data_IF_564554925020
#
_entry.id   IF_564554925020
#
_cell.length_a   1.000
_cell.length_b   1.000
_cell.length_c   1.000
_cell.angle_alpha   90.00
_cell.angle_beta   90.00
_cell.angle_gamma   90.00
#
_symmetry.space_group_name_H-M   'P 1'
#
loop_
_entity.id
_entity.type
_entity.pdbx_description
1 polymer ?
#
# COMPACT_ATOMS: atom_id res chain seq x y z
N UNK A 1 3.51 -28.90 -11.02
CA UNK A 1 3.51 -27.10 -10.38
C UNK A 1 3.46 -26.38 -10.79
N UNK A 2 4.63 -25.74 -10.76
CA UNK A 2 5.12 -24.36 -11.76
C UNK A 2 4.01 -24.52 -13.53
N UNK A 3 4.38 -26.10 -14.30
CA UNK A 3 4.04 -26.14 -15.50
C UNK A 3 2.18 -25.97 -15.64
N UNK A 4 1.74 -26.17 -14.35
CA UNK A 4 0.38 -26.03 -14.14
C UNK A 4 -0.59 -24.76 -13.97
N UNK A 5 0.70 -24.09 -13.98
CA UNK A 5 0.58 -22.23 -13.37
C UNK A 5 -0.45 -22.35 -11.65
N UNK A 6 0.07 -23.34 -10.88
CA UNK A 6 -0.35 -23.32 -9.56
C UNK A 6 0.19 -22.50 -8.32
N UNK A 7 0.68 -21.60 -9.03
CA UNK A 7 1.56 -20.47 -8.57
C UNK A 7 1.34 -19.84 -6.66
N UNK A 8 -0.21 -19.89 -6.78
CA UNK A 8 -0.56 -19.47 -5.31
C UNK A 8 -0.77 -20.47 -4.46
N UNK A 9 -0.23 -22.24 -4.62
CA UNK A 9 0.05 -23.33 -3.77
C UNK A 9 1.46 -23.44 -3.78
N UNK A 10 2.61 -22.67 -5.02
CA UNK A 10 3.20 -22.26 -4.82
C UNK A 10 3.72 -21.63 -3.66
N UNK A 11 3.12 -20.57 -3.60
CA UNK A 11 3.16 -19.67 -2.49
C UNK A 11 3.08 -20.30 -0.96
N UNK A 12 2.01 -21.35 -0.47
CA UNK A 12 2.30 -21.98 0.69
C UNK A 12 3.28 -22.97 0.77
N UNK A 13 3.76 -23.46 -0.07
CA UNK A 13 5.01 -24.63 -0.29
C UNK A 13 6.35 -24.04 0.31
N UNK A 14 6.44 -22.76 -0.73
CA UNK A 14 7.76 -21.79 -0.67
C UNK A 14 7.87 -21.26 1.09
N UNK A 15 6.59 -21.19 1.32
CA UNK A 15 6.81 -20.13 2.79
C UNK A 15 6.43 -21.29 3.73
N UNK A 16 5.87 -22.26 3.94
CA UNK A 16 6.12 -23.97 4.78
C UNK A 16 7.00 -23.97 4.82
N UNK A 17 8.09 -24.28 3.36
CA UNK A 17 9.46 -24.30 4.00
C UNK A 17 10.23 -23.17 4.69
N UNK A 18 10.40 -21.62 4.04
CA UNK A 18 10.97 -20.88 4.29
C UNK A 18 11.23 -20.84 5.76
N UNK A 19 9.40 -20.60 6.59
CA UNK A 19 9.66 -20.61 7.42
C UNK A 19 10.16 -22.19 8.94
N UNK A 20 10.38 -23.16 8.07
CA UNK A 20 11.19 -23.90 9.15
C UNK A 20 12.41 -24.46 8.67
N UNK A 21 13.08 -23.83 7.78
CA UNK A 21 14.51 -23.31 6.65
C UNK A 21 15.03 -22.56 8.12
N UNK A 22 16.41 -22.21 8.42
CA UNK A 22 17.52 -21.47 9.47
C UNK A 22 17.53 -20.76 8.08
N UNK A 23 17.47 -19.35 8.93
CA UNK A 23 17.59 -17.90 7.92
C UNK A 23 19.17 -17.57 7.29
N UNK A 24 19.41 -18.55 7.51
CA UNK A 24 21.30 -18.35 7.52
C UNK A 24 21.41 -19.69 6.14
N UNK A 25 20.79 -20.26 5.95
CA UNK A 25 21.05 -20.98 4.82
C UNK A 25 19.58 -20.49 3.23
N UNK A 26 20.63 -21.29 2.00
CA UNK A 26 20.07 -20.77 1.14
C UNK A 26 18.80 -21.70 1.05
N UNK A 27 17.46 -21.16 0.28
CA UNK A 27 16.57 -21.82 0.04
C UNK A 27 16.59 -22.38 -1.91
N UNK A 28 16.93 -23.54 -2.23
CA UNK A 28 16.66 -23.71 -3.65
C UNK A 28 15.35 -24.06 -4.29
N UNK A 29 14.92 -23.27 -5.10
CA UNK A 29 13.57 -23.78 -5.71
C UNK A 29 13.88 -24.48 -7.14
N UNK A 30 13.48 -25.80 -6.96
CA UNK A 30 13.51 -27.01 -8.03
C UNK A 30 12.32 -26.71 -9.13
N UNK A 31 13.32 -26.91 -10.11
CA UNK A 31 12.52 -26.99 -11.52
C UNK A 31 11.89 -25.45 -11.65
N UNK A 32 12.32 -24.32 -10.96
CA UNK A 32 11.86 -22.85 -11.29
C UNK A 32 13.35 -22.71 -12.98
N UNK A 33 12.48 -22.83 -13.81
CA UNK A 33 13.01 -22.33 -15.06
C UNK A 33 12.90 -21.29 -15.49
N UNK A 34 11.40 -20.96 -15.63
CA UNK A 34 10.60 -19.87 -15.89
C UNK A 34 11.06 -18.21 -15.74
N UNK A 35 11.42 -17.06 -16.35
CA UNK A 35 11.74 -15.78 -15.94
C UNK A 35 10.12 -15.68 -15.23
N UNK A 36 9.27 -15.36 -15.62
CA UNK A 36 7.64 -15.36 -14.73
C UNK A 36 7.48 -15.52 -13.96
N UNK A 37 8.32 -16.72 -12.98
CA UNK A 37 8.23 -17.27 -11.94
C UNK A 37 9.31 -16.18 -10.84
N UNK A 38 10.33 -15.97 -11.01
CA UNK A 38 10.98 -15.45 -10.04
C UNK A 38 11.15 -14.66 -9.83
N UNK A 39 10.68 -13.22 -9.84
CA UNK A 39 10.47 -12.05 -9.09
C UNK A 39 9.67 -12.21 -7.92
N UNK A 40 8.23 -13.50 -8.09
CA UNK A 40 7.42 -14.23 -6.75
C UNK A 40 8.54 -15.15 -6.15
N UNK A 41 8.67 -16.20 -6.71
CA UNK A 41 10.42 -16.58 -5.81
C UNK A 41 11.31 -16.41 -4.87
N UNK A 42 11.47 -15.14 -5.23
CA UNK A 42 12.89 -14.20 -5.14
C UNK A 42 12.35 -13.75 -3.79
N UNK A 43 10.81 -12.93 -4.07
CA UNK A 43 10.37 -11.86 -2.80
C UNK A 43 9.67 -13.27 -2.04
N UNK A 44 9.48 -14.29 -2.02
CA UNK A 44 9.25 -15.37 -0.47
C UNK A 44 10.47 -16.45 -0.50
N UNK A 45 11.78 -15.47 -0.69
CA UNK A 45 13.01 -16.35 -0.30
C UNK A 45 13.55 -17.27 -0.69
N UNK A 46 13.46 -17.57 -1.97
CA UNK A 46 14.36 -17.97 -2.49
C UNK A 46 15.65 -17.91 -3.22
N UNK A 47 16.54 -18.32 -3.03
CA UNK A 47 18.30 -18.09 -3.73
C UNK A 47 18.70 -18.44 -4.80
N UNK A 48 18.47 -19.76 -5.00
CA UNK A 48 19.13 -19.93 -6.14
C UNK A 48 17.82 -21.08 -6.77
N UNK A 49 17.71 -21.26 -8.32
CA UNK A 49 17.18 -22.12 -9.32
C UNK A 49 17.98 -22.93 -10.21
N UNK A 50 17.27 -23.88 -10.79
CA UNK A 50 17.75 -24.12 -11.94
C UNK A 50 16.62 -24.64 -12.88
N UNK A 51 17.19 -24.88 -14.36
CA UNK A 51 16.33 -24.45 -15.29
C UNK A 51 17.26 -25.59 -16.44
N UNK A 52 15.97 -26.44 -16.68
CA UNK A 52 15.78 -27.39 -18.16
C UNK A 52 15.39 -26.88 -19.04
N UNK A 53 14.26 -25.78 -18.63
CA UNK A 53 13.36 -25.21 -19.22
C UNK A 53 13.32 -24.54 -20.49
N UNK A 54 14.80 -23.65 -20.47
CA UNK A 54 15.41 -22.89 -21.46
C UNK A 54 15.23 -23.70 -22.63
N UNK A 55 16.16 -25.21 -22.49
CA UNK A 55 16.11 -25.72 -23.69
C UNK A 55 15.22 -26.75 -23.83
N UNK A 56 14.36 -27.19 -23.22
CA UNK A 56 13.05 -28.20 -23.25
C UNK A 56 12.02 -26.80 -24.16
N UNK A 57 12.09 -25.85 -24.01
CA UNK A 57 11.27 -24.93 -24.43
C UNK A 57 11.78 -24.73 -25.98
N UNK A 58 12.87 -24.59 -26.02
CA UNK A 58 13.93 -24.23 -27.24
C UNK A 58 13.54 -25.35 -28.39
N UNK A 59 12.94 -26.98 -27.69
CA UNK A 59 13.12 -27.59 -28.52
C UNK A 59 11.81 -27.94 -29.20
N UNK A 60 10.87 -27.24 -28.33
CA UNK A 60 9.48 -27.53 -28.53
C UNK A 60 9.25 -26.00 -29.91
N UNK A 61 10.60 -25.34 -29.88
CA UNK A 61 10.20 -24.07 -30.55
C UNK A 61 9.65 -23.02 -29.95
N UNK A 62 9.38 -22.77 -28.76
CA UNK A 62 8.73 -21.96 -27.59
C UNK A 62 9.91 -20.65 -27.18
N UNK A 63 9.53 -19.61 -27.02
CA UNK A 63 10.57 -18.43 -27.34
C UNK A 63 9.92 -17.63 -25.77
N UNK A 64 10.71 -17.51 -25.02
CA UNK A 64 10.31 -17.11 -23.70
C UNK A 64 10.76 -15.67 -23.56
N UNK A 65 9.74 -15.02 -22.43
CA UNK A 65 9.74 -13.50 -22.07
C UNK A 65 9.13 -13.56 -20.64
N UNK A 66 9.63 -12.23 -19.75
CA UNK A 66 9.49 -12.35 -18.80
C UNK A 66 7.50 -12.12 -17.95
N UNK A 67 7.12 -12.21 -19.18
CA UNK A 67 6.03 -12.20 -19.07
C UNK A 67 5.06 -13.30 -19.14
N UNK A 68 5.57 -14.13 -20.76
CA UNK A 68 5.24 -15.40 -21.01
C UNK A 68 5.73 -16.27 -21.96
N UNK A 69 5.29 -17.12 -22.49
CA UNK A 69 6.04 -17.75 -23.31
C UNK A 69 5.05 -18.11 -24.62
N UNK A 70 6.05 -17.71 -25.92
CA UNK A 70 4.96 -17.62 -27.43
C UNK A 70 5.82 -18.75 -27.91
N UNK A 71 4.93 -19.58 -29.20
CA UNK A 71 5.45 -19.97 -29.98
C UNK A 71 6.22 -19.41 -31.13
N UNK A 72 7.10 -19.94 -31.67
CA UNK A 72 8.16 -19.03 -32.90
C UNK A 72 7.78 -18.85 -34.04
N UNK A 73 6.42 -19.53 -34.13
CA UNK A 73 5.39 -19.67 -35.39
C UNK A 73 4.42 -18.32 -35.30
N UNK A 74 3.82 -17.61 -34.26
CA UNK A 74 3.30 -16.99 -33.89
C UNK A 74 3.76 -15.64 -33.59
N UNK A 75 5.31 -15.73 -34.01
CA UNK A 75 5.79 -14.05 -33.84
C UNK A 75 6.24 -13.49 -35.08
N UNK A 76 5.80 -12.31 -35.13
CA UNK A 76 5.80 -11.56 -36.27
C UNK A 76 6.73 -10.79 -35.65
N UNK A 77 7.10 -10.21 -34.26
CA UNK A 77 8.42 -9.69 -34.10
C UNK A 77 8.79 -10.41 -32.72
N UNK A 78 10.45 -10.26 -32.82
CA UNK A 78 10.89 -10.49 -31.34
C UNK A 78 10.84 -9.47 -30.45
N UNK A 79 10.64 -9.77 -29.49
CA UNK A 79 10.35 -8.32 -28.57
C UNK A 79 11.49 -8.45 -27.32
N UNK A 80 12.85 -9.02 -28.15
CA UNK A 80 14.34 -8.93 -27.34
C UNK A 80 14.86 -8.14 -27.86
N UNK A 81 16.20 -7.51 -26.88
CA UNK A 81 17.69 -7.01 -27.46
C UNK A 81 18.67 -7.54 -26.95
N UNK A 82 18.43 -8.83 -26.75
CA UNK A 82 19.38 -9.93 -26.65
C UNK A 82 20.31 -10.24 -28.16
N UNK A 83 21.92 -10.88 -27.89
CA UNK A 83 22.45 -10.81 -29.30
C UNK A 83 21.97 -12.02 -30.43
N UNK A 84 20.82 -12.54 -30.44
CA UNK A 84 19.80 -13.21 -31.32
C UNK A 84 19.02 -12.69 -31.74
N UNK A 85 18.36 -11.94 -30.94
CA UNK A 85 17.38 -11.45 -31.00
C UNK A 85 17.24 -9.89 -31.97
N UNK A 86 18.78 -9.30 -32.09
CA UNK A 86 19.39 -8.03 -32.50
C UNK A 86 19.68 -7.92 -34.13
N UNK A 87 19.64 -9.36 -34.55
CA UNK A 87 20.69 -9.86 -35.48
C UNK A 87 19.79 -10.80 -36.26
N UNK A 88 18.14 -10.91 -35.97
CA UNK A 88 17.29 -11.92 -36.63
C UNK A 88 16.07 -11.26 -36.30
N UNK A 89 14.78 -12.01 -37.61
CA UNK A 89 13.58 -11.71 -37.16
C UNK A 89 13.13 -12.96 -36.87
N UNK A 90 11.74 -13.55 -36.54
CA UNK A 90 11.48 -14.47 -36.45
C UNK A 90 11.30 -15.72 -37.47
N UNK A 91 11.08 -15.01 -38.65
CA UNK A 91 11.05 -15.54 -40.33
C UNK A 91 12.55 -16.19 -40.01
N UNK A 92 13.69 -15.50 -39.78
CA UNK A 92 15.03 -16.03 -40.51
C UNK A 92 15.34 -17.48 -39.66
N UNK A 93 15.02 -17.26 -38.17
CA UNK A 93 14.99 -18.70 -37.34
C UNK A 93 14.32 -19.52 -37.52
N UNK A 94 12.80 -19.54 -38.22
CA UNK A 94 12.01 -20.30 -39.19
C UNK A 94 12.40 -21.06 -40.27
N UNK A 95 13.11 -20.49 -40.72
CA UNK A 95 13.80 -20.98 -42.00
C UNK A 95 15.37 -21.80 -41.56
N UNK A 96 15.71 -21.65 -40.36
CA UNK A 96 17.21 -22.23 -40.22
C UNK A 96 17.23 -23.85 -39.79
N UNK A 97 17.86 -24.35 -40.10
CA UNK A 97 18.16 -25.94 -39.35
C UNK A 97 17.51 -26.22 -37.99
N UNK A 98 16.70 -26.88 -38.20
CA UNK A 98 16.14 -27.43 -36.82
C UNK A 98 16.89 -27.53 -35.19
N UNK A 99 18.02 -28.04 -36.03
CA UNK A 99 19.39 -28.01 -34.18
C UNK A 99 19.73 -26.74 -34.06
N UNK A 100 19.83 -25.99 -35.07
CA UNK A 100 20.65 -24.50 -35.78
C UNK A 100 19.46 -23.51 -34.23
N UNK A 101 18.11 -23.65 -34.81
CA UNK A 101 16.94 -22.76 -34.26
C UNK A 101 16.90 -23.27 -33.01
N UNK A 102 16.94 -24.54 -32.57
CA UNK A 102 17.13 -24.78 -30.95
C UNK A 102 18.28 -24.49 -30.23
N UNK A 103 19.13 -24.45 -30.86
CA UNK A 103 20.10 -23.33 -30.15
C UNK A 103 20.15 -22.02 -30.29
N UNK A 104 19.68 -21.32 -31.17
CA UNK A 104 19.61 -19.90 -30.77
C UNK A 104 18.20 -19.81 -29.93
N UNK A 105 17.06 -20.41 -29.90
CA UNK A 105 16.09 -20.26 -29.12
C UNK A 105 16.46 -20.06 -27.72
N UNK A 106 17.33 -21.67 -27.05
CA UNK A 106 18.01 -22.18 -25.79
C UNK A 106 18.85 -20.60 -25.88
N UNK A 107 19.28 -20.32 -26.39
CA UNK A 107 20.20 -18.83 -26.14
C UNK A 107 19.32 -18.01 -25.44
N UNK A 108 18.70 -18.04 -26.43
CA UNK A 108 17.51 -16.74 -26.07
C UNK A 108 16.69 -16.69 -25.01
N UNK A 109 16.32 -18.05 -24.64
CA UNK A 109 15.64 -18.43 -23.16
C UNK A 109 16.72 -18.07 -21.82
N UNK A 110 17.89 -18.42 -22.35
CA UNK A 110 18.70 -18.09 -20.94
C UNK A 110 19.13 -16.73 -21.17
N UNK A 111 19.45 -15.81 -21.85
CA UNK A 111 19.52 -14.60 -22.05
C UNK A 111 18.28 -13.91 -21.49
N UNK A 112 17.34 -14.10 -21.41
CA UNK A 112 15.78 -13.74 -20.97
C UNK A 112 16.01 -13.55 -19.58
N UNK A 113 16.25 -15.09 -19.03
CA UNK A 113 16.43 -15.77 -17.67
C UNK A 113 17.18 -14.63 -16.36
N UNK A 114 18.26 -14.86 -17.55
CA UNK A 114 19.48 -13.70 -16.41
C UNK A 114 19.03 -12.51 -16.70
N UNK A 115 18.55 -11.70 -17.70
CA UNK A 115 18.28 -10.13 -17.80
C UNK A 115 16.88 -10.50 -16.67
N UNK A 116 16.28 -11.22 -16.33
CA UNK A 116 15.30 -11.09 -15.21
C UNK A 116 15.78 -11.18 -14.07
N UNK A 117 16.65 -11.85 -13.63
CA UNK A 117 17.20 -12.06 -12.57
C UNK A 117 18.41 -10.91 -12.56
N UNK A 118 18.89 -9.86 -13.01
CA UNK A 118 19.64 -8.59 -13.06
C UNK A 118 18.30 -7.81 -12.55
N UNK A 119 17.50 -7.52 -13.04
CA UNK A 119 16.45 -6.68 -12.89
C UNK A 119 15.63 -6.79 -11.57
N UNK A 120 15.89 -8.22 -10.76
CA UNK A 120 15.34 -8.69 -9.57
C UNK A 120 16.16 -7.87 -8.34
N UNK A 121 17.86 -8.72 -8.83
CA UNK A 121 18.65 -7.80 -8.32
C UNK A 121 18.90 -6.43 -8.00
N UNK A 122 18.41 -6.06 -9.17
CA UNK A 122 18.42 -4.05 -9.11
C UNK A 122 16.97 -4.29 -8.07
N UNK A 123 16.09 -4.45 -8.12
CA UNK A 123 14.81 -4.20 -7.12
C UNK A 123 15.37 -4.24 -6.31
N UNK A 124 16.12 -5.42 -5.55
CA UNK A 124 16.40 -5.53 -4.13
C UNK A 124 17.08 -4.37 -3.58
N UNK A 125 18.39 -3.89 -4.32
CA UNK A 125 19.33 -3.00 -4.36
C UNK A 125 18.43 -1.90 -4.07
N UNK A 126 17.30 -1.56 -4.83
CA UNK A 126 16.75 -0.01 -4.85
C UNK A 126 15.52 -0.11 -3.84
N UNK A 127 15.72 -1.45 -2.84
CA UNK A 127 14.19 -1.86 -2.65
C UNK A 127 12.17 -1.65 -2.91
N UNK A 128 12.72 -1.56 -4.27
CA UNK A 128 11.50 -1.83 -5.32
C UNK A 128 11.22 -3.23 -5.34
N UNK A 129 11.57 -4.27 -4.84
CA UNK A 129 11.32 -5.78 -5.08
C UNK A 129 9.73 -6.17 -5.68
N UNK A 130 8.83 -5.39 -4.48
CA UNK A 130 7.24 -5.49 -3.97
C UNK A 130 6.72 -4.97 -5.45
N UNK A 131 7.31 -3.95 -5.93
CA UNK A 131 6.78 -2.79 -7.33
C UNK A 131 7.07 -4.07 -8.18
N UNK A 132 8.15 -4.45 -8.53
CA UNK A 132 8.81 -5.35 -9.73
C UNK A 132 8.28 -6.53 -9.95
N UNK A 133 7.73 -6.95 -8.24
CA UNK A 133 6.49 -8.31 -8.66
C UNK A 133 5.32 -8.12 -8.97
N UNK A 134 4.86 -6.85 -8.45
CA UNK A 134 3.44 -6.60 -8.51
C UNK A 134 3.22 -5.91 -10.42
N UNK A 135 4.59 -5.68 -10.81
CA UNK A 135 4.50 -5.42 -12.26
C UNK A 135 4.65 -6.31 -13.35
N UNK A 136 5.15 -7.89 -12.56
CA UNK A 136 5.06 -9.05 -13.59
C UNK A 136 3.77 -9.73 -12.86
N UNK A 137 3.54 -9.75 -11.82
CA UNK A 137 2.06 -10.36 -11.55
C UNK A 137 0.90 -10.32 -12.40
N UNK A 138 0.56 -9.03 -13.12
CA UNK A 138 0.03 -8.40 -13.65
C UNK A 138 -0.21 -9.43 -15.53
N UNK A 139 1.37 -10.15 -15.74
CA UNK A 139 1.38 -10.79 -16.61
C UNK A 139 0.34 -12.16 -16.88
N UNK A 140 0.05 -12.65 -15.79
CA UNK A 140 -1.50 -13.74 -16.07
C UNK A 140 -2.04 -13.70 -15.20
N UNK A 141 -3.47 -13.71 -14.99
CA UNK A 141 -4.27 -14.36 -13.85
C UNK A 141 -3.71 -14.83 -12.70
N UNK A 142 -2.98 -16.48 -12.85
CA UNK A 142 -2.37 -17.42 -12.12
C UNK A 142 -1.33 -16.68 -11.33
N UNK A 143 -0.80 -15.49 -12.09
CA UNK A 143 0.69 -15.03 -11.01
C UNK A 143 -0.04 -14.05 -10.55
N UNK A 144 -0.68 -13.29 -10.81
CA UNK A 144 -1.75 -12.31 -10.03
C UNK A 144 -2.60 -13.24 -8.71
N UNK A 145 -3.03 -14.10 -8.51
CA UNK A 145 -3.71 -14.63 -7.94
C UNK A 145 -2.47 -15.59 -6.78
N UNK A 146 -1.63 -15.13 -7.37
CA UNK A 146 -0.40 -15.77 -5.94
C UNK A 146 0.34 -15.01 -5.57
N UNK A 147 -0.10 -13.10 -6.20
CA UNK A 147 0.50 -11.87 -5.43
C UNK A 147 -0.51 -11.78 -4.52
N UNK A 148 -2.04 -12.35 -4.66
CA UNK A 148 -2.82 -11.74 -3.81
C UNK A 148 -2.94 -13.12 -2.55
N UNK A 149 -2.36 -13.90 -2.69
CA UNK A 149 -1.98 -14.83 -1.85
C UNK A 149 -0.92 -14.65 -0.60
N UNK A 150 -0.16 -13.70 -1.38
CA UNK A 150 1.44 -13.22 -0.29
C UNK A 150 0.48 -12.48 0.86
N UNK A 151 -0.81 -11.85 0.49
CA UNK A 151 -1.15 -10.68 1.46
C UNK A 151 -1.82 -11.50 2.80
N UNK A 152 -2.07 -13.06 2.89
CA UNK A 152 -2.41 -13.65 3.73
C UNK A 152 -0.75 -13.76 4.94
N UNK A 153 -0.16 -13.66 4.01
CA UNK A 153 1.14 -14.08 4.98
C UNK A 153 2.32 -12.68 5.07
N UNK A 154 1.48 -11.42 4.68
CA UNK A 154 1.84 -9.99 4.81
C UNK A 154 3.17 -9.57 6.43
N UNK A 155 2.47 -10.49 7.28
CA UNK A 155 2.72 -10.26 8.58
C UNK A 155 3.99 -11.03 8.69
N UNK A 156 4.38 -12.54 8.29
CA UNK A 156 5.60 -13.06 8.01
C UNK A 156 6.47 -12.40 7.25
N UNK A 157 6.39 -12.12 6.13
CA UNK A 157 6.91 -11.02 5.13
C UNK A 157 7.49 -9.97 5.20
N UNK A 158 6.90 -9.17 6.51
CA UNK A 158 7.21 -7.79 7.02
C UNK A 158 8.33 -7.78 7.90
N UNK A 159 8.36 -9.17 8.96
CA UNK A 159 9.51 -9.55 9.70
C UNK A 159 11.24 -9.39 8.88
N UNK A 160 10.51 -9.82 8.20
CA UNK A 160 11.86 -9.85 6.98
C UNK A 160 12.43 -8.86 6.36
N UNK A 161 11.80 -8.17 6.51
CA UNK A 161 11.93 -6.85 5.48
C UNK A 161 12.96 -5.71 5.74
N UNK A 162 13.84 -4.79 5.47
CA UNK A 162 14.29 -3.69 5.98
C UNK A 162 13.70 -2.72 6.34
N UNK A 163 13.97 -1.70 7.47
CA UNK A 163 12.95 -0.67 7.86
C UNK A 163 13.34 0.92 7.37
N UNK A 164 14.63 1.00 6.70
CA UNK A 164 15.28 1.57 6.22
C UNK A 164 15.11 1.45 4.46
N UNK A 165 14.48 2.69 3.94
CA UNK A 165 14.79 2.86 2.53
C UNK A 165 14.73 4.05 2.19
N UNK A 166 15.63 4.32 0.84
CA UNK A 166 15.99 5.61 0.14
C UNK A 166 14.59 6.36 -0.88
N UNK A 167 14.28 5.17 -1.49
CA UNK A 167 12.99 5.79 -2.09
C UNK A 167 11.41 5.68 -1.57
N UNK A 168 11.24 6.12 -2.27
CA UNK A 168 9.48 6.24 -1.77
C UNK A 168 8.86 5.40 -2.49
N UNK A 169 7.57 4.56 -1.89
CA UNK A 169 6.88 3.48 -2.23
C UNK A 169 5.42 3.82 -3.21
N UNK A 170 4.89 3.20 -4.17
CA UNK A 170 4.26 3.26 -5.27
C UNK A 170 3.09 2.51 -4.39
N UNK A 171 1.84 3.10 -4.84
CA UNK A 171 0.24 2.90 -4.04
C UNK A 171 -0.41 2.72 -5.79
N UNK A 172 -0.58 1.75 -6.04
CA UNK A 172 -1.50 1.09 -7.08
C UNK A 172 -2.55 0.90 -6.91
N UNK A 173 -3.08 0.30 -5.64
CA UNK A 173 -4.66 -0.71 -5.42
C UNK A 173 -4.14 -1.23 -4.29
N UNK A 174 -5.66 -1.74 -3.39
CA UNK A 174 -5.16 -2.56 -2.10
C UNK A 174 -4.42 -3.55 -1.61
N UNK A 175 -4.10 -4.08 -3.29
CA UNK A 175 -3.17 -5.05 -2.94
C UNK A 175 -1.95 -4.37 -1.76
N UNK A 176 -1.16 -3.39 -2.71
CA UNK A 176 -0.16 -2.92 -1.86
C UNK A 176 -0.58 -2.45 -0.24
N UNK A 177 -1.75 -2.39 0.01
CA UNK A 177 -2.19 -1.99 1.27
C UNK A 177 -1.43 -3.35 2.32
N UNK A 178 -0.89 -4.63 1.60
CA UNK A 178 -0.66 -5.77 2.32
C UNK A 178 1.29 -5.73 2.03
N UNK A 179 1.70 -4.39 1.43
CA UNK A 179 3.11 -4.64 1.44
C UNK A 179 4.07 -4.61 2.81
N UNK A 180 4.94 -4.97 2.69
CA UNK A 180 5.49 -4.63 4.19
C UNK A 180 5.57 -3.47 4.80
N UNK A 181 5.85 -2.72 4.10
CA UNK A 181 6.32 -0.90 4.57
C UNK A 181 3.99 -0.49 5.47
N UNK A 182 3.46 -0.73 4.52
CA UNK A 182 1.93 -0.88 4.70
C UNK A 182 1.43 -1.36 6.60
N UNK A 183 1.77 -2.60 6.12
CA UNK A 183 1.82 -3.55 7.50
C UNK A 183 2.30 -2.78 8.30
N UNK A 184 3.83 -2.68 8.76
CA UNK A 184 4.33 -2.85 9.48
C UNK A 184 3.75 -1.24 9.86
N UNK A 185 3.89 0.23 9.15
CA UNK A 185 2.90 0.83 9.45
C UNK A 185 1.34 0.81 10.51
N UNK A 186 0.64 0.00 9.73
CA UNK A 186 -0.54 -0.32 10.70
C UNK A 186 -0.14 -1.08 11.98
N UNK A 187 0.77 -1.91 11.99
CA UNK A 187 0.84 -2.62 13.49
C UNK A 187 1.60 -1.64 14.22
N UNK A 188 2.69 -1.04 14.30
CA UNK A 188 3.01 0.10 14.72
C UNK A 188 2.74 1.28 15.20
N UNK A 189 1.47 1.48 14.70
CA UNK A 189 0.55 2.72 15.29
C UNK A 189 -0.23 1.90 16.41
N UNK A 190 -0.86 0.49 16.05
CA UNK A 190 -1.82 0.26 16.76
C UNK A 190 -1.01 -0.80 17.89
N UNK A 191 -0.11 -0.79 18.24
CA UNK A 191 0.94 -2.04 19.54
C UNK A 191 1.73 -1.11 19.96
N UNK A 192 2.73 0.12 18.90
CA UNK A 192 3.57 0.37 19.59
C UNK A 192 3.36 1.92 19.90
N UNK A 193 2.99 2.92 19.18
CA UNK A 193 3.09 3.92 19.10
C UNK A 193 1.83 4.58 20.23
N UNK A 194 2.38 4.84 21.52
CA UNK A 194 1.68 5.45 22.77
C UNK A 194 1.43 7.08 22.06
N UNK A 195 0.22 7.32 22.32
CA UNK A 195 -0.35 8.95 21.98
C UNK A 195 -0.18 9.44 22.77
N UNK A 196 0.03 11.08 23.12
CA UNK A 196 0.31 12.16 24.11
C UNK A 196 -0.92 11.64 25.01
N UNK A 197 -0.86 11.77 26.76
CA UNK A 197 -2.19 11.55 27.35
C UNK A 197 -2.74 12.72 26.96
N UNK A 198 -4.25 12.74 26.07
CA UNK A 198 -4.83 13.64 25.77
C UNK A 198 -6.10 13.31 25.98
N UNK A 199 -7.50 14.57 25.98
CA UNK A 199 -8.47 13.61 26.61
C UNK A 199 -9.25 13.42 25.21
N UNK A 200 -8.73 14.16 24.10
CA UNK A 200 -10.02 14.58 23.01
C UNK A 200 -9.04 14.41 21.59
N UNK A 201 -9.09 13.04 20.23
CA UNK A 201 -8.59 12.83 19.43
C UNK A 201 -9.59 14.24 18.80
N UNK A 202 -8.91 15.28 17.84
CA UNK A 202 -8.98 15.50 16.63
C UNK A 202 -8.35 14.82 15.41
N UNK A 203 -9.72 14.78 14.42
CA UNK A 203 -8.99 14.36 13.17
C UNK A 203 -9.42 15.35 12.31
N UNK A 204 -8.28 15.25 11.22
CA UNK A 204 -8.70 16.61 10.63
C UNK A 204 -8.05 15.96 8.94
N UNK A 205 -9.01 16.62 7.89
CA UNK A 205 -8.84 15.97 6.51
C UNK A 205 -7.10 16.18 6.41
N UNK A 206 -7.00 15.47 5.72
CA UNK A 206 -5.31 15.27 5.14
C UNK A 206 -4.86 16.29 3.91
N UNK A 207 -4.08 17.20 3.85
CA UNK A 207 -3.61 18.18 2.70
C UNK A 207 -2.84 17.96 1.76
N UNK A 208 -3.15 18.16 0.27
CA UNK A 208 -1.97 17.69 -0.21
C UNK A 208 -1.01 17.00 -0.70
N UNK A 209 -0.63 18.59 0.40
CA UNK A 209 1.45 18.78 0.48
C UNK A 209 1.74 17.60 1.44
N UNK A 210 3.06 17.02 1.20
CA UNK A 210 3.10 16.09 2.21
C UNK A 210 4.67 16.55 2.34
N UNK A 211 5.33 16.62 3.64
CA UNK A 211 4.69 16.00 5.04
C UNK A 211 3.85 17.55 5.38
N UNK A 212 2.59 17.14 5.91
CA UNK A 212 1.59 18.29 6.49
C UNK A 212 2.71 18.94 7.35
N UNK A 213 3.81 18.71 8.15
CA UNK A 213 4.48 19.16 9.24
C UNK A 213 5.13 20.56 8.47
N UNK A 214 5.46 20.27 7.10
CA UNK A 214 5.93 21.74 6.28
C UNK A 214 4.96 22.32 5.31
N UNK A 215 3.76 21.88 5.32
CA UNK A 215 2.91 22.20 4.86
C UNK A 215 2.58 24.13 5.40
N UNK A 216 2.34 25.35 4.65
CA UNK A 216 1.65 26.48 5.43
C UNK A 216 0.50 26.32 6.09
N UNK A 217 -0.24 24.97 5.97
CA UNK A 217 -1.44 24.79 6.63
C UNK A 217 -1.26 24.53 8.13
N UNK A 218 0.45 23.71 8.31
CA UNK A 218 0.35 23.66 9.68
C UNK A 218 0.69 24.96 10.68
N UNK A 219 1.30 25.77 9.88
CA UNK A 219 1.27 27.29 10.56
C UNK A 219 0.53 27.81 11.12
N UNK A 220 -1.44 27.77 10.21
CA UNK A 220 -2.18 28.24 10.45
C UNK A 220 -2.87 27.58 11.32
N UNK A 221 -2.66 26.20 11.37
CA UNK A 221 -3.15 25.38 12.93
C UNK A 221 -2.54 25.67 13.88
N UNK A 222 -1.18 25.88 13.72
CA UNK A 222 -0.72 26.42 15.16
C UNK A 222 -1.05 27.62 15.54
N UNK A 223 -1.43 28.95 14.62
CA UNK A 223 -1.87 30.24 15.21
C UNK A 223 -3.18 29.88 15.62
N UNK A 224 -4.24 28.81 15.04
CA UNK A 224 -5.40 28.99 15.46
C UNK A 224 -5.47 27.79 17.02
N UNK A 225 -4.37 27.50 17.19
CA UNK A 225 -4.34 26.44 18.62
C UNK A 225 -3.90 27.50 19.40
N UNK A 226 -2.82 28.70 19.30
CA UNK A 226 -2.76 29.30 19.99
C UNK A 226 -4.24 30.09 20.95
N UNK A 227 -5.38 29.86 20.28
CA UNK A 227 -6.04 30.32 21.06
C UNK A 227 -7.42 29.84 21.88
N UNK A 228 -6.63 28.15 21.92
CA UNK A 228 -7.00 27.10 22.88
C UNK A 228 -6.41 27.32 24.12
N UNK A 229 -5.48 28.41 24.04
CA UNK A 229 -4.34 28.38 25.62
C UNK A 229 -4.20 26.82 26.01
N UNK A 230 -4.15 27.01 27.22
CA UNK A 230 -3.60 25.49 28.24
C UNK A 230 -4.55 24.31 27.47
N UNK A 231 -5.60 24.61 26.72
CA UNK A 231 -6.60 23.52 26.90
C UNK A 231 -5.96 22.68 25.14
N UNK A 232 -5.11 23.39 24.05
CA UNK A 232 -4.67 22.28 23.42
C UNK A 232 -3.80 21.75 23.74
N UNK A 233 -3.44 21.59 25.10
CA UNK A 233 -2.44 20.91 25.48
C UNK A 233 -3.38 18.89 25.97
N UNK A 234 -4.45 19.51 26.02
CA UNK A 234 -5.42 18.11 26.13
C UNK A 234 -5.74 17.24 24.50
N UNK A 235 -5.43 18.36 23.32
CA UNK A 235 -6.16 17.75 22.44
C UNK A 235 -4.83 16.82 21.43
N UNK A 236 -5.20 15.42 20.91
CA UNK A 236 -4.38 14.77 20.15
C UNK A 236 -5.11 15.10 18.82
N UNK A 237 -4.34 15.63 17.92
CA UNK A 237 -4.00 15.61 16.53
C UNK A 237 -3.99 15.10 15.82
N UNK A 238 -4.93 14.15 14.78
CA UNK A 238 -4.08 13.24 13.63
C UNK A 238 -5.12 13.83 12.43
N UNK A 239 -4.16 13.59 11.09
CA UNK A 239 -4.73 13.92 9.64
C UNK A 239 -5.47 12.72 9.53
N UNK A 240 -6.48 13.02 8.59
CA UNK A 240 -7.48 11.07 7.91
C UNK A 240 -7.16 11.73 6.04
N UNK A 241 -6.68 10.80 5.70
CA UNK A 241 -6.71 10.73 3.98
C UNK A 241 -5.93 8.78 3.45
N UNK A 242 -6.73 9.10 2.39
CA UNK A 242 -5.81 8.18 1.91
C UNK A 242 -4.63 8.08 1.15
N UNK A 243 -3.51 7.14 1.24
CA UNK A 243 -4.35 5.44 1.70
C UNK A 243 -4.00 5.22 2.93
N UNK A 244 -3.71 6.22 3.68
CA UNK A 244 -3.36 5.65 5.22
C UNK A 244 -4.49 5.53 6.17
N UNK A 245 -5.65 6.03 5.80
CA UNK A 245 -6.09 6.27 6.89
C UNK A 245 -5.91 7.35 8.04
N UNK A 246 -6.11 7.29 9.50
CA UNK A 246 -5.79 8.30 10.29
C UNK A 246 -3.78 8.14 10.68
N UNK A 247 -3.60 9.23 10.50
CA UNK A 247 -2.22 9.99 10.22
C UNK A 247 -2.12 10.60 11.58
N UNK A 248 -1.18 10.16 13.10
CA UNK A 248 -0.98 11.38 13.88
C UNK A 248 0.45 12.21 13.54
N UNK A 249 0.13 13.46 13.80
CA UNK A 249 1.01 14.49 13.54
C UNK A 249 2.54 14.17 13.69
N UNK A 250 2.07 13.29 14.86
CA UNK A 250 3.91 12.84 15.70
C UNK A 250 4.70 11.93 14.37
N UNK A 251 4.03 11.61 13.32
CA UNK A 251 4.36 10.52 12.58
C UNK A 251 4.46 10.97 11.16
N UNK A 252 4.10 12.11 10.99
CA UNK A 252 3.90 12.74 9.23
C UNK A 252 5.11 12.19 8.64
N UNK A 253 5.89 12.92 9.30
CA UNK A 253 7.30 12.86 8.13
C UNK A 253 7.86 11.32 8.25
N UNK A 254 7.55 9.98 8.68
CA UNK A 254 7.73 8.74 8.41
C UNK A 254 7.17 7.93 7.51
N UNK A 255 8.30 7.40 6.86
CA UNK A 255 8.25 6.56 5.97
C UNK A 255 7.08 5.30 6.44
N UNK A 256 6.05 5.19 5.41
CA UNK A 256 5.97 5.47 4.40
C UNK A 256 4.97 6.51 3.63
N UNK A 257 4.60 7.67 5.07
CA UNK A 257 3.48 8.17 4.69
C UNK A 257 3.78 9.59 3.93
N UNK A 258 4.91 10.29 4.02
CA UNK A 258 5.51 11.62 3.44
C UNK A 258 5.91 10.92 2.20
N UNK A 259 6.28 9.50 1.51
CA UNK A 259 7.30 9.31 0.88
C UNK A 259 6.72 8.55 0.26
N UNK A 260 5.24 8.58 -0.28
CA UNK A 260 4.58 8.01 -1.45
C UNK A 260 4.01 8.37 -2.82
N UNK A 261 3.96 7.88 -4.01
CA UNK A 261 3.18 8.34 -4.37
C UNK A 261 1.92 7.25 -4.80
N UNK A 262 0.70 8.23 -5.24
CA UNK A 262 -0.77 7.05 -5.13
C UNK A 262 -1.66 6.91 -5.95
N UNK A 263 -2.12 6.27 -7.00
CA UNK A 263 -2.93 6.65 -7.85
C UNK A 263 -3.96 6.85 -8.10
N UNK A 264 -4.91 6.76 -6.54
CA UNK A 264 -6.64 7.36 -6.50
C UNK A 264 -6.50 5.84 -5.67
N UNK A 265 -8.01 6.32 -5.46
CA UNK A 265 -9.02 5.17 -4.45
C UNK A 265 -9.58 4.16 -5.24
N UNK A 266 -9.58 2.76 -4.15
CA UNK A 266 -10.26 2.16 -5.03
C UNK A 266 -11.35 1.37 -3.50
N UNK A 267 -12.41 0.67 -3.66
CA UNK A 267 -13.33 0.27 -2.54
C UNK A 267 -12.21 -0.29 -0.91
N UNK A 268 -11.05 -0.99 -1.68
CA UNK A 268 -10.51 -1.82 -0.60
C UNK A 268 -9.43 -0.84 0.00
N UNK A 269 -8.93 -0.02 -1.07
CA UNK A 269 -8.15 0.94 0.03
C UNK A 269 -8.75 1.73 0.87
N UNK A 270 -10.25 2.23 0.46
CA UNK A 270 -10.72 3.10 1.15
C UNK A 270 -11.08 2.26 2.73
N UNK A 271 -11.92 1.02 2.22
CA UNK A 271 -12.11 0.03 3.28
C UNK A 271 -11.05 -0.31 4.41
N UNK A 272 -9.52 -0.47 3.90
CA UNK A 272 -8.44 -0.74 4.73
C UNK A 272 -8.33 0.61 5.66
N UNK A 273 -7.87 1.87 5.13
CA UNK A 273 -7.97 3.13 5.34
C UNK A 273 -9.34 3.54 6.74
N UNK A 274 -10.53 3.40 6.51
CA UNK A 274 -11.36 3.23 7.44
C UNK A 274 -11.70 2.50 8.74
N UNK A 275 -10.61 1.07 8.48
CA UNK A 275 -10.72 -0.37 9.31
C UNK A 275 -9.40 0.37 10.07
N UNK A 276 -8.31 0.75 9.77
CA UNK A 276 -7.28 1.39 10.39
C UNK A 276 -8.10 2.41 11.62
N UNK A 277 -8.29 3.71 10.87
CA UNK A 277 -8.96 4.84 11.78
C UNK A 277 -9.65 4.27 13.15
N UNK A 278 -10.57 3.18 12.53
CA UNK A 278 -11.78 2.75 13.19
C UNK A 278 -10.93 1.73 14.93
N UNK A 279 -10.29 1.12 13.91
CA UNK A 279 -9.37 0.30 15.06
C UNK A 279 -8.12 0.90 15.96
N UNK A 280 -7.91 1.84 15.30
CA UNK A 280 -7.12 3.04 15.93
C UNK A 280 -7.60 3.92 17.49
N UNK A 281 -8.97 4.04 17.21
CA UNK A 281 -9.52 4.66 17.98
C UNK A 281 -10.51 3.70 19.16
N UNK A 282 -11.00 2.23 18.69
CA UNK A 282 -11.15 1.64 19.81
C UNK A 282 -10.03 1.48 20.70
N UNK A 283 -8.71 0.91 19.98
CA UNK A 283 -7.71 0.85 20.92
C UNK A 283 -7.22 2.05 22.11
N UNK A 284 -7.36 2.96 22.42
CA UNK A 284 -7.38 4.13 22.88
C UNK A 284 -8.57 5.10 23.30
N UNK A 285 -8.20 4.78 24.97
CA UNK A 285 -9.25 5.90 25.73
C UNK A 285 -9.15 6.95 25.78
N UNK A 286 -9.80 7.78 24.77
CA UNK A 286 -10.02 9.17 24.52
C UNK A 286 -11.66 9.53 24.89
N UNK A 287 -11.68 10.51 25.81
CA UNK A 287 -12.86 10.89 26.02
C UNK A 287 -13.76 11.68 25.30
N UNK A 288 -13.55 12.30 24.25
CA UNK A 288 -13.75 12.69 23.30
C UNK A 288 -13.41 12.19 21.53
N UNK A 289 -14.36 11.75 20.56
CA UNK A 289 -13.26 11.92 19.20
C UNK A 289 -14.45 13.10 18.72
N UNK A 290 -13.44 13.84 18.08
CA UNK A 290 -14.24 14.72 16.93
C UNK A 290 -13.42 14.63 15.30
N UNK A 291 -14.53 14.62 14.47
CA UNK A 291 -14.01 14.77 13.42
C UNK A 291 -14.34 15.94 12.05
N UNK A 292 -13.26 16.38 11.89
CA UNK A 292 -13.62 17.40 10.89
C UNK A 292 -14.21 16.91 9.40
N UNK A 293 -15.41 17.13 9.42
CA UNK A 293 -16.19 16.72 7.86
C UNK A 293 -15.57 18.07 6.94
N UNK A 294 -15.06 17.37 5.63
CA UNK A 294 -15.29 18.26 4.26
C UNK A 294 -16.37 18.11 3.24
N UNK A 295 -17.32 17.02 4.23
CA UNK A 295 -17.95 16.14 3.33
C UNK A 295 -17.60 15.31 2.65
N UNK A 296 -16.65 14.95 2.10
CA UNK A 296 -15.56 14.40 1.05
C UNK A 296 -16.08 12.64 1.32
N UNK A 297 -16.43 11.39 0.96
CA UNK A 297 -16.54 10.39 0.67
C UNK A 297 -15.85 9.47 1.70
N UNK A 298 -14.73 9.75 2.40
CA UNK A 298 -13.86 9.23 3.53
C UNK A 298 -14.59 9.42 4.23
N UNK A 299 -14.54 11.19 5.12
CA UNK A 299 -14.92 11.63 6.13
C UNK A 299 -16.38 10.82 6.34
N UNK A 300 -17.43 11.11 5.16
CA UNK A 300 -18.61 10.11 5.00
C UNK A 300 -18.42 9.01 5.80
N UNK A 301 -17.41 7.65 5.18
CA UNK A 301 -17.16 6.68 5.50
C UNK A 301 -16.43 6.34 6.96
N UNK A 302 -15.71 7.36 7.60
CA UNK A 302 -15.17 7.39 8.70
C UNK A 302 -16.00 7.68 9.57
N UNK A 303 -17.51 8.35 9.32
CA UNK A 303 -18.44 8.90 10.60
C UNK A 303 -19.13 7.66 11.26
N UNK A 304 -19.23 6.96 10.42
CA UNK A 304 -20.46 5.74 10.51
C UNK A 304 -19.71 4.65 11.19
N UNK A 305 -18.21 4.51 10.90
CA UNK A 305 -17.02 3.95 11.44
C UNK A 305 -16.86 3.73 13.01
N UNK A 306 -16.61 5.24 13.04
CA UNK A 306 -16.01 6.21 14.23
C UNK A 306 -17.30 6.08 15.53
N UNK A 307 -18.30 6.31 14.98
CA UNK A 307 -19.61 6.40 15.77
C UNK A 307 -19.72 5.01 16.27
N UNK A 308 -19.67 3.80 15.49
CA UNK A 308 -19.36 2.32 16.44
C UNK A 308 -18.09 2.04 17.25
N UNK A 309 -17.03 2.43 16.99
CA UNK A 309 -16.33 2.32 16.88
C UNK A 309 -16.03 3.67 18.39
N UNK A 310 -16.41 4.69 19.07
CA UNK A 310 -16.41 5.36 19.84
C UNK A 310 -17.91 4.86 21.17
N UNK A 311 -18.85 4.34 20.64
CA UNK A 311 -20.10 3.49 21.28
C UNK A 311 -19.20 2.40 21.72
N UNK A 312 -18.35 1.15 21.34
CA UNK A 312 -17.68 0.15 21.46
C UNK A 312 -16.62 0.77 22.67
N UNK A 313 -16.06 2.05 22.73
CA UNK A 313 -14.91 2.09 23.70
C UNK A 313 -15.61 3.47 24.69
N UNK A 314 -16.71 3.29 24.56
CA UNK A 314 -17.15 4.35 25.57
C UNK A 314 -16.93 6.09 25.59
N UNK A 315 -16.28 5.91 23.82
CA UNK A 315 -16.07 7.68 23.85
C UNK A 315 -17.00 8.33 23.57
N UNK A 316 -17.20 9.69 23.51
CA UNK A 316 -18.11 10.67 23.26
C UNK A 316 -17.70 10.58 22.09
N UNK A 317 -18.54 10.67 20.66
CA UNK A 317 -18.73 10.94 19.06
C UNK A 317 -19.14 12.22 18.55
N UNK A 318 -18.19 12.97 17.78
CA UNK A 318 -18.65 14.54 17.12
C UNK A 318 -18.14 14.63 16.11
N UNK A 319 -19.22 14.72 14.66
CA UNK A 319 -18.84 15.26 13.55
C UNK A 319 -19.27 17.14 13.77
N UNK A 320 -18.15 17.31 12.86
CA UNK A 320 -17.71 19.12 12.46
C UNK A 320 -18.22 18.99 11.32
N UNK A 321 -19.06 19.36 10.34
CA UNK A 321 -19.07 19.69 8.98
C UNK A 321 -18.41 21.33 8.51
N UNK A 322 -17.08 21.24 8.06
CA UNK A 322 -16.80 22.72 7.72
C UNK A 322 -16.26 22.19 6.21
N UNK A 323 -16.78 23.20 5.35
CA UNK A 323 -16.84 23.14 4.00
C UNK A 323 -15.08 23.18 3.63
N UNK A 324 -14.64 24.25 4.34
CA UNK A 324 -13.29 24.39 3.81
C UNK A 324 -12.08 24.34 5.51
N UNK A 325 -11.68 23.58 6.09
CA UNK A 325 -11.31 22.84 7.48
C UNK A 325 -9.92 23.80 7.32
N UNK A 326 -9.34 24.10 6.45
CA UNK A 326 -8.42 24.87 6.38
C UNK A 326 -7.88 26.24 6.25
N UNK A 327 -9.45 26.69 6.08
CA UNK A 327 -9.56 28.04 6.12
C UNK A 327 -9.36 28.95 7.22
N UNK A 328 -9.14 30.21 7.17
CA UNK A 328 -9.06 30.69 8.46
C UNK A 328 -10.27 30.75 9.49
N UNK A 329 -11.15 30.81 8.55
CA UNK A 329 -12.97 30.61 9.37
C UNK A 329 -13.23 29.28 10.02
N UNK A 330 -12.58 28.28 8.85
CA UNK A 330 -13.20 26.69 9.33
C UNK A 330 -11.74 26.71 10.31
N UNK A 331 -11.14 26.62 10.42
CA UNK A 331 -10.04 26.60 11.70
C UNK A 331 -10.93 27.17 12.78
N UNK A 332 -11.02 28.56 12.76
CA UNK A 332 -11.75 29.19 13.75
C UNK A 332 -12.87 28.69 14.38
N UNK A 333 -13.90 27.95 13.52
CA UNK A 333 -14.93 27.18 13.73
C UNK A 333 -14.47 25.79 14.43
N UNK A 334 -13.85 25.25 13.80
CA UNK A 334 -13.08 24.03 14.82
C UNK A 334 -12.51 24.39 16.07
N UNK A 335 -11.91 25.32 16.49
CA UNK A 335 -11.00 26.04 17.94
C UNK A 335 -12.49 26.59 18.68
N UNK A 336 -13.86 27.17 18.29
CA UNK A 336 -14.80 27.66 19.12
C UNK A 336 -15.64 26.41 19.13
N UNK A 337 -15.39 24.63 18.85
CA UNK A 337 -16.12 24.22 19.01
C UNK A 337 -15.86 23.57 20.13
N UNK A 338 -13.99 23.03 19.92
CA UNK A 338 -12.89 22.19 21.04
C UNK A 338 -13.14 23.49 22.59
N UNK A 339 -12.70 24.41 21.93
CA UNK A 339 -12.71 25.62 23.22
C UNK A 339 -14.43 24.90 24.20
N UNK A 340 -15.51 24.71 23.55
CA UNK A 340 -16.38 24.64 24.20
C UNK A 340 -16.57 23.60 24.71
N UNK A 341 -16.28 22.39 23.95
CA UNK A 341 -15.68 20.98 24.58
C UNK A 341 -14.99 20.81 25.64
N UNK A 342 -14.26 21.43 25.44
CA UNK A 342 -12.78 21.44 26.94
C UNK A 342 -13.81 22.08 27.82
N UNK A 343 -14.55 22.97 27.78
CA UNK A 343 -14.97 24.24 29.17
C UNK A 343 -15.98 22.75 29.77
N UNK A 344 -16.51 21.83 29.03
CA UNK A 344 -18.28 21.22 29.36
C UNK A 344 -17.95 20.08 30.67
N UNK A 345 -16.29 19.64 30.57
CA UNK A 345 -15.74 19.02 31.73
C UNK A 345 -16.53 17.33 31.65
N UNK A 346 -17.68 17.15 31.40
CA UNK A 346 -18.44 16.09 30.81
C UNK A 346 -18.45 15.62 29.16
N UNK A 347 -18.42 15.79 28.33
CA UNK A 347 -18.61 15.22 26.72
C UNK A 347 -20.43 15.24 26.79
N UNK A 348 -20.72 14.68 27.48
CA UNK A 348 -22.22 14.18 27.03
C UNK A 348 -23.53 14.79 27.57
N UNK A 349 -23.06 16.43 27.79
CA UNK A 349 -23.45 17.48 28.17
C UNK A 349 -24.03 18.17 27.17
N UNK A 350 -23.15 18.31 26.19
CA UNK A 350 -23.26 19.17 25.16
C UNK A 350 -24.33 18.54 24.38
N UNK A 351 -24.80 18.01 24.06
CA UNK A 351 -26.04 17.65 23.16
C UNK A 351 -27.38 17.00 23.74
N UNK A 352 -27.72 17.45 25.00
CA UNK A 352 -29.03 17.04 25.15
C UNK A 352 -30.11 17.85 24.71
N UNK A 353 -29.90 18.66 23.74
CA UNK A 353 -30.61 19.26 22.56
C UNK A 353 -29.92 19.72 21.54
N UNK A 354 -30.76 19.26 20.91
CA UNK A 354 -31.16 19.84 19.41
C UNK A 354 -29.92 19.45 18.28
N UNK A 355 -30.33 18.80 17.26
CA UNK A 355 -29.85 18.77 15.24
C UNK A 355 -30.20 20.51 15.32
N UNK A 356 -28.63 21.15 14.55
CA UNK A 356 -29.24 22.04 14.03
C UNK A 356 -28.46 21.38 12.52
N UNK A 357 -29.62 21.17 11.69
CA UNK A 357 -29.26 21.81 10.34
C UNK A 357 -28.77 23.08 10.14
N UNK A 358 -27.69 23.34 9.76
CA UNK A 358 -28.06 25.06 8.85
C UNK A 358 -28.40 25.92 8.31
N UNK A 359 -29.33 25.69 8.02
CA UNK A 359 -30.31 25.75 6.65
C UNK A 359 -29.48 26.91 5.77
N UNK A 360 -29.82 25.47 4.14
CA UNK A 360 -30.06 26.84 2.60
C UNK A 360 -31.00 28.18 2.84
N UNK A 361 -30.47 29.61 2.98
CA UNK A 361 -30.89 30.52 2.34
C UNK A 361 -30.63 30.23 1.09
N UNK A 362 -32.29 30.09 0.62
CA UNK A 362 -32.62 29.97 -0.80
C UNK A 362 -32.30 31.66 -1.13
N UNK A 363 -32.05 31.93 -2.69
CA UNK A 363 -32.19 33.18 -3.20
C UNK A 363 -32.99 33.00 -4.57
N UNK A 364 -34.54 33.71 -4.21
CA UNK A 364 -35.21 33.67 -4.84
C UNK A 364 -35.04 34.85 -5.13
N UNK A 365 -34.94 35.45 -6.45
CA UNK A 365 -35.73 37.03 -6.63
C UNK A 365 -35.09 37.63 -7.83
N UNK A 366 -35.86 37.31 -8.22
CA UNK A 366 -36.31 38.42 -9.84
C UNK A 366 -35.51 38.26 -11.36
#
# INVERSE_FOLDING_TARGET
MMEAYKFDVLVDMILAARLNLPPDRPLHLFGAGHPMTFALAVALGCDTFDSAAYAIYARDGRYMTEIGTYRLEELDYLPCNCPICVDKEPQDLLEMPGEERERLLAMHNLYVCLRELRAIKQAIKEGCLWDHLALRARSHPSLLRALKKLAAYSDVIERGTPTARRKGIFIFSSLDMHRPEVVRYRRRLLERFEPPARDVLLLLPYTPEKPFSRSPYYELLLEALSGLGSGARKIHMCLYGLPFGLVPLELDQLHPLSQHEFSGPDEGIVRWAVGLTASYVRRRAYQAVVLVSDGNPLARALEGALGRACASAGSSFFTLEVEEPWSREGLSSVMAFLSRLLAAGDPSSLFKRHEVSVGKQGRCGR
#
